data_IF_435716543011
#
_entry.id   IF_435716543011
#
_cell.length_a   1.000
_cell.length_b   1.000
_cell.length_c   1.000
_cell.angle_alpha   90.00
_cell.angle_beta   90.00
_cell.angle_gamma   90.00
#
_symmetry.space_group_name_H-M   'P 1'
#
loop_
_entity.id
_entity.type
_entity.pdbx_description
1 polymer ?
#
# COMPACT_ATOMS: atom_id res chain seq x y z
N UNK A 1 -16.71 18.96 -20.93
CA UNK A 1 -15.60 18.63 -21.94
C UNK A 1 -14.28 18.18 -21.88
N UNK A 2 -14.03 17.01 -21.67
CA UNK A 2 -12.71 16.74 -21.00
C UNK A 2 -12.19 16.27 -22.61
N UNK A 3 -11.41 17.32 -22.98
CA UNK A 3 -11.52 17.13 -24.63
C UNK A 3 -9.27 17.31 -24.67
N UNK A 4 -8.77 17.34 -23.33
CA UNK A 4 -7.40 17.61 -24.06
C UNK A 4 -6.15 16.17 -23.18
N UNK A 5 -5.71 15.43 -23.66
CA UNK A 5 -4.58 14.92 -23.01
C UNK A 5 -4.21 14.81 -21.90
N UNK A 6 -3.98 16.40 -21.86
CA UNK A 6 -2.88 17.17 -20.86
C UNK A 6 -4.11 16.86 -19.11
N UNK A 7 -5.29 16.63 -19.61
CA UNK A 7 -6.58 16.93 -18.52
C UNK A 7 -6.70 15.31 -18.16
N UNK A 8 -7.02 14.66 -18.85
CA UNK A 8 -7.04 12.96 -18.75
C UNK A 8 -5.62 12.54 -17.95
N UNK A 9 -4.48 13.06 -18.37
CA UNK A 9 -2.99 12.55 -17.78
C UNK A 9 -2.74 12.97 -16.11
N UNK A 10 -3.34 14.08 -16.04
CA UNK A 10 -3.72 14.89 -14.72
C UNK A 10 -4.74 14.10 -13.94
N UNK A 11 -5.77 13.77 -14.54
CA UNK A 11 -6.50 12.86 -13.67
C UNK A 11 -5.94 11.55 -13.42
N UNK A 12 -5.60 10.58 -13.95
CA UNK A 12 -4.52 9.32 -13.70
C UNK A 12 -3.59 9.53 -12.86
N UNK A 13 -2.84 10.61 -13.43
CA UNK A 13 -1.92 11.06 -11.94
C UNK A 13 -1.85 11.74 -10.64
N UNK A 14 -3.67 12.40 -10.06
CA UNK A 14 -4.15 12.31 -9.34
C UNK A 14 -4.56 10.81 -8.57
N UNK A 15 -5.39 10.39 -9.89
CA UNK A 15 -5.90 8.99 -9.08
C UNK A 15 -4.64 7.57 -8.32
N UNK A 16 -3.89 8.09 -9.30
CA UNK A 16 -2.50 7.25 -9.15
C UNK A 16 -1.90 7.69 -7.47
N UNK A 17 -1.60 8.93 -7.41
CA UNK A 17 -1.23 9.72 -6.00
C UNK A 17 -2.10 9.20 -5.08
N UNK A 18 -3.44 9.55 -5.31
CA UNK A 18 -4.82 8.83 -4.41
C UNK A 18 -4.48 7.75 -3.54
N UNK A 19 -4.10 6.90 -4.81
CA UNK A 19 -3.84 5.31 -4.64
C UNK A 19 -2.65 5.45 -3.40
N UNK A 20 -1.79 5.42 -3.93
CA UNK A 20 -0.07 5.38 -3.64
C UNK A 20 -0.24 5.88 -2.08
N UNK A 21 -0.81 7.32 -1.98
CA UNK A 21 -1.10 8.10 -0.61
C UNK A 21 -1.82 6.85 0.33
N UNK A 22 -3.08 6.76 0.15
CA UNK A 22 -4.01 5.55 0.01
C UNK A 22 -3.19 4.30 0.86
N UNK A 23 -2.90 3.67 -0.14
CA UNK A 23 -1.69 2.35 0.18
C UNK A 23 -0.76 2.70 1.11
N UNK A 24 0.15 3.74 1.02
CA UNK A 24 1.19 3.76 2.19
C UNK A 24 0.83 4.12 3.06
N UNK A 25 -0.64 5.02 3.38
CA UNK A 25 -1.24 5.00 5.01
C UNK A 25 -1.63 3.89 5.29
N UNK A 26 -2.21 2.74 4.47
CA UNK A 26 -2.83 1.43 5.25
C UNK A 26 -1.87 0.94 5.36
N UNK A 27 -0.53 0.73 4.45
CA UNK A 27 0.51 -0.49 4.88
C UNK A 27 1.36 0.21 6.02
N UNK A 28 1.52 1.56 6.38
CA UNK A 28 2.16 2.01 7.67
C UNK A 28 1.32 1.53 8.76
N UNK A 29 0.28 1.88 8.84
CA UNK A 29 -0.61 1.41 10.11
C UNK A 29 -0.72 -0.45 9.97
N UNK A 30 -0.78 -1.03 8.74
CA UNK A 30 -0.74 -2.12 9.40
C UNK A 30 0.90 -2.47 9.70
N UNK A 31 1.81 -2.13 9.40
CA UNK A 31 3.27 -2.29 10.38
C UNK A 31 3.35 -1.45 11.39
N UNK A 32 2.92 -0.42 12.03
CA UNK A 32 2.83 -0.01 13.23
C UNK A 32 1.80 -1.13 14.22
N UNK A 33 1.30 -2.28 13.26
CA UNK A 33 0.38 -2.99 14.10
C UNK A 33 0.77 -4.64 14.04
N UNK A 34 1.86 -4.41 13.80
CA UNK A 34 2.43 -6.05 13.16
C UNK A 34 3.45 -6.13 13.87
N UNK A 35 2.88 -6.91 14.66
CA UNK A 35 3.53 -7.81 16.19
C UNK A 35 4.07 -9.58 16.24
N UNK A 36 5.03 -9.56 16.28
CA UNK A 36 5.15 -11.03 16.05
C UNK A 36 4.57 -11.56 17.68
N UNK A 37 3.71 -12.94 17.56
CA UNK A 37 3.47 -13.36 19.01
C UNK A 37 4.11 -14.09 19.38
N UNK A 38 4.16 -14.77 20.56
CA UNK A 38 5.06 -15.05 21.52
C UNK A 38 5.49 -17.22 20.78
N UNK A 39 4.31 -17.47 20.27
CA UNK A 39 4.10 -19.02 19.79
C UNK A 39 3.96 -19.23 18.19
N UNK A 40 4.03 -17.58 17.82
CA UNK A 40 4.87 -17.80 16.17
C UNK A 40 6.30 -18.28 15.79
N UNK A 41 5.91 -18.80 14.61
CA UNK A 41 7.05 -19.08 14.19
C UNK A 41 7.99 -18.38 13.59
N UNK A 42 8.93 -17.73 13.79
CA UNK A 42 9.74 -16.21 12.93
C UNK A 42 9.57 -16.98 11.38
N UNK A 43 9.75 -17.60 10.78
CA UNK A 43 9.77 -18.18 9.59
C UNK A 43 8.09 -17.87 8.57
N UNK A 44 7.03 -17.96 9.74
CA UNK A 44 5.59 -17.86 9.27
C UNK A 44 5.47 -16.38 9.21
N UNK A 45 6.02 -15.73 10.66
CA UNK A 45 6.15 -14.29 10.61
C UNK A 45 6.89 -13.71 9.31
N UNK A 46 7.45 -13.92 9.14
CA UNK A 46 8.23 -13.17 7.96
C UNK A 46 8.06 -13.65 6.83
N UNK A 47 6.95 -14.11 6.76
CA UNK A 47 6.38 -14.73 4.96
C UNK A 47 5.16 -13.90 5.08
N UNK A 48 4.61 -13.66 6.49
CA UNK A 48 3.66 -12.28 6.50
C UNK A 48 3.92 -11.38 6.08
N UNK A 49 5.25 -10.65 6.37
CA UNK A 49 5.42 -9.75 6.32
C UNK A 49 5.67 -9.30 4.68
N UNK A 50 6.54 -10.38 3.96
CA UNK A 50 7.04 -10.02 2.61
C UNK A 50 5.53 -10.17 1.66
N UNK A 51 4.40 -11.02 2.46
CA UNK A 51 3.46 -10.62 1.96
C UNK A 51 2.71 -9.18 1.87
N UNK A 52 2.37 -8.54 3.25
CA UNK A 52 2.15 -7.31 3.44
C UNK A 52 2.59 -6.30 2.38
N UNK A 53 3.96 -5.87 2.08
CA UNK A 53 4.94 -5.63 1.41
C UNK A 53 4.68 -5.50 0.06
N UNK A 54 4.47 -6.78 -0.62
CA UNK A 54 3.93 -7.08 -1.94
C UNK A 54 2.45 -6.26 -2.65
N UNK A 55 1.33 -6.21 -1.58
CA UNK A 55 -0.09 -5.46 -2.46
C UNK A 55 0.28 -4.18 -2.68
#
# INVERSE_FOLDING_TARGET
>A
MEKTSSDLWKRLETLYETKYLANYLVLKQRLYTFHMNKCELLRDHISQFITLLTI
#
